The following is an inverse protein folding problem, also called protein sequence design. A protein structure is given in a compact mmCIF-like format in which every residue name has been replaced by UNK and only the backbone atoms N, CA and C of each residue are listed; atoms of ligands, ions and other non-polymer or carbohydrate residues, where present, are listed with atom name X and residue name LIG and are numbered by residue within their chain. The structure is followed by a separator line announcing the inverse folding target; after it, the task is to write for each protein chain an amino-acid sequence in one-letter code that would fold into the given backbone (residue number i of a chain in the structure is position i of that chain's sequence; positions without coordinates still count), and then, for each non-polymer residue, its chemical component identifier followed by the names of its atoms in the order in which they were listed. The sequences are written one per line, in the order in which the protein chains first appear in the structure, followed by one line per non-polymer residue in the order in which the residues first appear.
data_IF_411714288678
#
_entry.id   IF_411714288678
#
_cell.length_a   1.000
_cell.length_b   1.000
_cell.length_c   1.000
_cell.angle_alpha   90.00
_cell.angle_beta   90.00
_cell.angle_gamma   90.00
#
_symmetry.space_group_name_H-M   'P 1'
#
loop_
_entity.id
_entity.type
_entity.pdbx_description
1 polymer ?
#
# COMPACT_ATOMS: atom_id res chain seq x y z
N UNK A 1 -14.12 -7.53 23.07
CA UNK A 1 -12.93 -6.80 22.06
C UNK A 1 -13.45 -6.64 20.84
N UNK A 2 -14.00 -5.99 19.36
CA UNK A 2 -14.04 -6.24 18.56
C UNK A 2 -13.25 -7.38 17.86
N UNK A 3 -13.51 -8.12 17.41
CA UNK A 3 -12.95 -9.39 16.21
C UNK A 3 -12.36 -8.70 15.09
N UNK A 4 -11.00 -8.54 14.51
CA UNK A 4 -11.01 -8.42 12.79
C UNK A 4 -10.71 -9.68 12.33
N UNK A 5 -11.43 -9.62 11.60
CA UNK A 5 -11.05 -11.09 10.16
C UNK A 5 -10.85 -10.59 9.07
N UNK A 6 -10.33 -11.45 8.46
CA UNK A 6 -9.76 -11.05 7.10
C UNK A 6 -9.92 -12.55 6.02
N UNK A 7 -9.57 -12.70 5.10
CA UNK A 7 -9.93 -13.36 4.37
C UNK A 7 -8.31 -13.51 2.65
N UNK A 8 -7.51 -14.69 3.05
CA UNK A 8 -6.74 -14.38 1.89
C UNK A 8 -6.88 -14.61 0.71
N UNK A 9 -7.80 -14.76 0.01
CA UNK A 9 -8.56 -14.86 -1.08
C UNK A 9 -9.23 -13.91 -1.57
N UNK A 10 -9.13 -12.69 -0.60
CA UNK A 10 -9.66 -11.38 -0.65
C UNK A 10 -8.29 -9.97 -1.06
N UNK A 11 -8.92 -9.73 -2.14
CA UNK A 11 -7.82 -8.67 -2.40
C UNK A 11 -7.55 -7.34 -1.81
N UNK A 12 -9.13 -6.92 -1.14
CA UNK A 12 -9.28 -5.75 -0.05
C UNK A 12 -8.11 -6.57 1.17
N UNK A 13 -8.03 -7.76 1.51
CA UNK A 13 -7.37 -8.07 3.05
C UNK A 13 -5.88 -8.04 2.47
N UNK A 14 -6.04 -9.07 1.96
CA UNK A 14 -4.32 -8.72 1.07
C UNK A 14 -3.38 -7.42 0.64
N UNK A 15 -4.62 -6.42 0.38
CA UNK A 15 -3.83 -5.18 0.68
C UNK A 15 -3.84 -4.49 1.85
N UNK A 16 -4.74 -4.65 2.92
CA UNK A 16 -3.98 -4.30 4.25
C UNK A 16 -3.54 -5.19 4.79
N UNK A 17 -3.52 -6.66 4.97
CA UNK A 17 -2.14 -7.11 4.99
C UNK A 17 -0.63 -6.62 4.75
N UNK A 18 -0.91 -6.18 3.51
CA UNK A 18 0.50 -5.66 3.13
C UNK A 18 0.79 -4.46 3.80
N UNK A 19 -0.41 -2.99 3.71
CA UNK A 19 0.16 -1.67 4.16
C UNK A 19 0.54 -2.28 5.65
N UNK A 20 -0.23 -3.07 6.43
CA UNK A 20 0.25 -2.81 8.21
C UNK A 20 1.34 -4.08 8.18
N UNK A 21 2.21 -4.45 7.19
CA UNK A 21 3.23 -5.18 7.40
C UNK A 21 4.07 -4.80 7.13
N UNK A 22 4.12 -3.89 5.76
CA UNK A 22 4.98 -2.89 5.22
C UNK A 22 5.54 -1.45 5.90
N UNK A 23 4.39 -1.00 6.59
CA UNK A 23 4.40 0.32 7.80
C UNK A 23 4.74 -0.06 9.02
N UNK A 24 4.63 -1.32 9.30
CA UNK A 24 5.52 -2.03 10.91
C UNK A 24 6.86 -2.34 10.56
N UNK A 25 7.71 -2.79 9.55
CA UNK A 25 8.45 -2.60 8.73
C UNK A 25 9.71 -1.53 8.85
N UNK A 26 8.92 -0.70 8.19
CA UNK A 26 9.64 0.54 7.66
C UNK A 26 9.29 1.46 9.47
N UNK A 27 8.45 1.58 10.18
CA UNK A 27 8.79 1.57 11.48
C UNK A 27 9.56 1.08 12.38
N UNK A 28 10.57 -0.07 12.00
CA UNK A 28 11.58 -1.00 12.48
C UNK A 28 13.15 -0.22 12.29
N UNK A 29 13.49 -0.15 13.30
CA UNK A 29 15.07 -0.11 13.10
C UNK A 29 15.66 -1.10 12.08
N UNK A 30 16.02 -0.27 10.63
CA UNK A 30 17.27 -1.30 10.21
C UNK A 30 16.63 -2.17 8.69
N UNK A 31 15.31 -2.68 8.12
CA UNK A 31 15.22 -3.69 7.52
C UNK A 31 14.67 -3.26 6.02
N UNK A 32 15.39 -2.80 5.29
CA UNK A 32 15.80 -2.28 3.86
C UNK A 32 14.92 -3.70 3.16
N UNK A 33 15.60 -5.24 3.67
CA UNK A 33 15.26 -6.14 2.54
C UNK A 33 14.04 -7.04 3.55
N UNK A 34 13.37 -6.74 4.14
CA UNK A 34 12.74 -7.23 4.41
C UNK A 34 11.22 -6.18 4.02
N UNK A 35 11.44 -5.04 3.64
CA UNK A 35 10.77 -4.21 2.98
C UNK A 35 10.29 -4.19 1.30
N UNK A 36 11.92 -5.04 1.25
CA UNK A 36 12.27 -5.18 -0.62
C UNK A 36 11.11 -6.62 -0.48
N UNK A 37 11.08 -8.04 -0.08
CA UNK A 37 10.55 -8.63 0.20
C UNK A 37 8.92 -9.33 -0.07
N UNK A 38 8.77 -7.93 1.11
CA UNK A 38 7.07 -7.43 1.40
C UNK A 38 6.55 -7.20 -0.23
N UNK A 39 7.21 -6.25 -0.84
CA UNK A 39 7.10 -5.80 -1.79
C UNK A 39 6.86 -6.62 -3.29
N UNK A 40 7.72 -7.75 -2.93
CA UNK A 40 8.31 -8.70 -3.70
C UNK A 40 7.01 -9.83 -3.55
N UNK A 41 6.70 -10.48 -2.48
CA UNK A 41 5.57 -11.09 -2.80
C UNK A 41 3.95 -10.44 -3.23
N UNK A 42 4.09 -9.07 -2.62
CA UNK A 42 2.50 -8.61 -2.49
C UNK A 42 2.35 -7.95 -4.13
N UNK A 43 3.30 -7.59 -4.73
CA UNK A 43 3.03 -6.45 -5.24
C UNK A 43 3.71 -6.99 -7.08
N UNK A 44 2.99 -6.86 -7.85
CA UNK A 44 3.39 -7.91 -9.22
C UNK A 44 4.63 -7.12 -9.88
N UNK A 45 5.82 -7.58 -10.71
CA UNK A 45 7.07 -7.65 -10.75
C UNK A 45 7.29 -5.94 -11.59
N UNK A 46 6.27 -5.96 -12.84
CA UNK A 46 6.05 -4.66 -13.84
C UNK A 46 5.42 -3.82 -12.75
N UNK A 47 4.76 -3.87 -11.91
CA UNK A 47 4.66 -2.66 -10.99
C UNK A 47 6.06 -2.58 -10.20
N UNK A 48 6.71 -3.39 -9.53
CA UNK A 48 8.07 -2.67 -8.70
C UNK A 48 8.79 -2.62 -9.80
N UNK A 49 9.16 -2.51 -11.00
CA UNK A 49 9.77 -1.80 -11.83
C UNK A 49 9.89 -0.60 -12.04
N UNK A 50 7.62 -0.44 -12.23
CA UNK A 50 7.74 1.09 -12.16
C UNK A 50 7.66 2.04 -10.92
N UNK A 51 7.57 1.64 -9.81
CA UNK A 51 7.97 2.10 -8.74
C UNK A 51 9.22 2.45 -8.60
N UNK A 52 10.29 1.73 -8.93
CA UNK A 52 11.93 2.05 -8.88
C UNK A 52 11.96 2.96 -9.76
N UNK A 53 11.60 3.17 -10.84
CA UNK A 53 11.42 4.76 -11.53
C UNK A 53 11.29 5.67 -11.08
N UNK A 54 10.11 5.58 -10.37
CA UNK A 54 9.35 6.97 -9.90
C UNK A 54 10.29 7.11 -8.51
N UNK A 55 10.28 6.29 -7.58
CA UNK A 55 11.17 6.85 -6.06
C UNK A 55 12.65 7.11 -6.94
N UNK A 56 13.44 7.35 -7.64
CA UNK A 56 14.28 7.62 -8.43
C UNK A 56 14.38 9.06 -9.17
N UNK A 57 13.04 9.43 -9.72
CA UNK A 57 12.77 10.33 -9.75
C UNK A 57 12.11 11.82 -8.70
N UNK A 58 11.38 10.97 -7.78
CA UNK A 58 10.43 11.80 -6.42
C UNK A 58 11.32 12.06 -5.28
N UNK A 59 12.59 10.77 -5.28
CA UNK A 59 13.16 10.88 -3.74
C UNK A 59 12.40 10.44 -2.63
N UNK A 60 11.24 9.63 -2.95
CA UNK A 60 10.50 9.17 -1.90
C UNK A 60 9.89 7.95 -1.57
N UNK A 61 9.05 7.00 -0.82
CA UNK A 61 8.74 6.01 -1.31
C UNK A 61 7.68 5.67 -2.14
N UNK A 62 7.58 4.86 -3.24
CA UNK A 62 6.17 5.17 -3.96
C UNK A 62 5.11 4.38 -4.14
N UNK A 63 5.24 3.47 -2.92
CA UNK A 63 4.07 2.68 -2.62
C UNK A 63 3.52 3.88 -1.61
N UNK A 64 3.93 4.46 -0.53
CA UNK A 64 3.60 5.75 0.75
C UNK A 64 3.25 7.02 -0.62
N UNK A 65 3.62 7.01 -1.83
CA UNK A 65 3.69 8.20 -2.89
C UNK A 65 4.16 9.46 -1.75
N UNK A 66 4.91 9.24 -1.02
CA UNK A 66 5.47 10.08 0.07
C UNK A 66 7.11 10.13 0.40
N UNK A 67 7.15 11.13 1.33
CA UNK A 67 8.79 10.98 1.89
C UNK A 67 9.03 10.77 3.01
N UNK A 68 7.98 10.48 3.94
CA UNK A 68 7.81 10.10 5.30
C UNK A 68 6.94 9.07 5.57
N UNK A 69 6.40 8.32 7.14
CA UNK A 69 5.68 7.32 7.33
C UNK A 69 4.87 7.81 7.63
N UNK A 70 3.08 7.55 7.70
CA UNK A 70 2.27 7.71 7.96
C UNK A 70 1.79 7.39 9.38
N UNK A 71 0.98 8.14 10.09
CA UNK A 71 0.77 7.18 11.34
C UNK A 71 -0.16 6.07 11.22
N UNK A 72 -1.16 6.28 10.82
CA UNK A 72 -1.87 5.49 10.49
C UNK A 72 -2.72 5.12 9.20
N UNK A 73 -3.14 3.94 9.01
CA UNK A 73 -3.87 3.60 7.47
C UNK A 73 -4.81 3.33 7.88
N UNK A 74 -6.05 2.95 6.47
CA UNK A 74 -7.20 2.41 6.63
C UNK A 74 -7.57 2.17 5.36
N UNK A 75 -7.79 0.54 5.14
CA UNK A 75 -8.34 0.21 3.69
C UNK A 75 -9.80 -0.17 3.82
N UNK A 76 -10.51 0.08 2.79
CA UNK A 76 -12.11 -0.10 2.65
C UNK A 76 -12.03 -0.43 0.66
N UNK A 77 -12.77 -1.56 0.81
CA UNK A 77 -13.24 -1.75 -0.92
C UNK A 77 -13.34 -0.47 -1.54
N UNK A 78 -12.93 -0.27 -2.95
CA UNK A 78 -13.80 0.54 -3.60
C UNK A 78 -14.40 0.18 -4.95
N UNK A 79 -14.17 -0.69 -5.82
CA UNK A 79 -14.58 -1.18 -6.97
C UNK A 79 -14.03 -2.59 -7.39
N UNK A 80 -14.63 -3.15 -8.76
CA UNK A 80 -13.75 -4.15 -9.17
C UNK A 80 -14.31 -4.86 -10.53
N UNK A 81 -13.86 -4.64 -11.47
CA UNK A 81 -14.02 -4.94 -13.08
C UNK A 81 -12.74 -5.04 -13.63
N UNK A 82 -12.89 -5.06 -15.10
CA UNK A 82 -12.15 -5.27 -15.77
C UNK A 82 -10.85 -6.24 -15.73
N UNK A 83 -11.28 -7.42 -15.03
CA UNK A 83 -9.95 -8.20 -14.78
C UNK A 83 -9.27 -7.29 -13.22
N UNK A 84 -9.39 -6.56 -12.56
CA UNK A 84 -9.34 -5.77 -11.53
C UNK A 84 -10.16 -5.79 -10.07
N UNK A 85 -9.48 -5.85 -9.04
CA UNK A 85 -9.98 -4.97 -7.77
C UNK A 85 -9.46 -3.61 -7.70
N UNK A 86 -10.01 -2.71 -7.34
CA UNK A 86 -9.87 -1.70 -6.37
C UNK A 86 -10.08 -1.17 -5.28
N UNK A 87 -9.33 -1.15 -4.40
CA UNK A 87 -8.95 -0.62 -3.03
C UNK A 87 -8.39 0.56 -2.77
N UNK A 88 -9.50 1.02 -1.99
CA UNK A 88 -9.03 2.76 -1.49
C UNK A 88 -8.41 1.95 0.11
N UNK A 89 -7.45 3.19 0.04
CA UNK A 89 -6.13 2.94 0.99
C UNK A 89 -5.99 4.25 1.73
N UNK A 90 -6.39 4.77 3.04
CA UNK A 90 -6.13 6.07 3.33
C UNK A 90 -5.04 6.37 4.39
N UNK A 91 -4.20 6.80 3.44
CA UNK A 91 -3.04 7.24 4.80
C UNK A 91 -3.25 8.55 5.68
N UNK A 92 -2.97 8.67 7.29
CA UNK A 92 -2.95 9.46 7.99
C UNK A 92 -1.54 9.88 8.24
N UNK A 93 -1.62 10.99 8.24
CA UNK A 93 0.09 11.93 8.49
C UNK A 93 -0.14 12.67 9.15
N UNK A 94 0.43 12.47 10.84
CA UNK A 94 0.28 13.65 11.58
C UNK A 94 1.44 14.32 12.08
N UNK A 95 1.58 15.49 12.11
CA UNK A 95 2.75 16.50 12.39
C UNK A 95 2.27 17.91 12.78
N UNK A 96 3.02 18.24 13.47
CA UNK A 96 3.37 19.97 14.00
C UNK A 96 1.68 20.09 14.29
N UNK A 97 0.77 19.45 15.56
CA UNK A 97 -0.56 19.50 15.55
C UNK A 97 -1.58 19.12 14.78
N UNK A 98 -1.46 19.03 12.90
CA UNK A 98 -2.27 19.05 12.23
C UNK A 98 -2.25 17.65 11.85
N UNK A 99 -3.40 17.01 11.28
CA UNK A 99 -3.45 15.62 10.43
C UNK A 99 -3.91 16.03 8.85
N UNK A 100 -3.34 15.36 8.23
CA UNK A 100 -3.59 15.58 6.84
C UNK A 100 -3.44 14.04 6.27
N UNK A 101 -4.60 14.16 5.11
CA UNK A 101 -4.39 12.60 4.49
C UNK A 101 -4.24 12.57 3.02
N UNK A 102 -3.95 11.47 2.59
CA UNK A 102 -3.62 11.04 1.15
C UNK A 102 -4.56 9.81 1.24
N UNK A 103 -5.13 10.22 0.06
CA UNK A 103 -6.26 8.80 -0.35
C UNK A 103 -5.47 7.76 -1.66
N UNK A 104 -4.99 6.94 -1.46
CA UNK A 104 -4.50 5.86 -2.43
C UNK A 104 -5.67 4.97 -3.41
N UNK A 105 -5.61 4.66 -4.50
CA UNK A 105 -6.46 4.00 -5.07
C UNK A 105 -5.28 3.02 -5.87
N UNK A 106 -5.53 1.82 -5.17
CA UNK A 106 -4.82 0.60 -5.30
C UNK A 106 -5.39 -0.06 -5.98
N UNK A 107 -4.62 -0.82 -7.11
CA UNK A 107 -5.23 -1.60 -8.02
C UNK A 107 -4.84 -3.27 -7.77
N UNK A 108 -5.66 -4.03 -7.74
CA UNK A 108 -4.92 -5.27 -7.95
C UNK A 108 -5.90 -6.46 -9.03
N UNK A 109 -3.90 -7.12 -9.64
CA UNK A 109 -4.30 -8.43 -10.63
C UNK A 109 -5.77 -9.14 -10.08
N UNK A 110 -7.04 -9.02 -10.11
CA UNK A 110 -7.63 -10.23 -10.08
C UNK A 110 -7.64 -11.87 -10.13
N UNK A 111 -6.66 -12.25 -10.90
CA UNK A 111 -6.01 -13.73 -10.66
C UNK A 111 -4.93 -13.99 -9.66
N UNK A 112 -4.31 -13.00 -9.61
CA UNK A 112 -3.28 -13.35 -8.71
C UNK A 112 -3.33 -12.70 -7.54
N UNK A 113 -3.94 -11.80 -7.19
CA UNK A 113 -5.14 -10.68 -6.26
C UNK A 113 -3.42 -9.79 -5.62
N UNK A 114 -2.22 -9.85 -6.60
CA UNK A 114 -1.20 -9.02 -6.52
C UNK A 114 -1.20 -7.40 -7.06
N UNK A 115 -0.90 -6.67 -5.95
CA UNK A 115 -0.93 -5.46 -6.78
C UNK A 115 0.04 -4.85 -7.26
N UNK A 116 -1.19 -4.21 -8.86
CA UNK A 116 -0.80 -4.24 -10.07
C UNK A 116 -0.65 -2.54 -10.13
N UNK A 117 -1.26 -1.73 -9.54
CA UNK A 117 -0.79 -0.25 -9.55
C UNK A 117 -1.53 0.56 -8.51
N UNK A 118 -1.02 1.59 -7.97
CA UNK A 118 -1.00 2.61 -7.32
C UNK A 118 -1.18 3.70 -7.69
N UNK A 119 -2.54 4.78 -7.63
CA UNK A 119 -2.18 6.19 -7.54
C UNK A 119 -2.93 6.93 -6.82
N UNK A 120 -2.47 8.29 -6.58
CA UNK A 120 -3.51 9.07 -5.61
C UNK A 120 -4.88 9.47 -6.56
N UNK A 121 -5.70 9.06 -5.28
CA UNK A 121 -7.42 9.57 -5.57
C UNK A 121 -7.42 10.84 -5.74
N UNK A 122 -7.80 11.99 -6.51
CA UNK A 122 -7.93 13.52 -5.97
C UNK A 122 -9.22 13.75 -5.97
#
# INVERSE_FOLDING_TARGET
MPERTGNSASAVDRVADFYGAYIDVLNGRGRSHLADELREFYLTDDFRARLGTWEKEHGGDGVLRAQGLPTSWAVAYNDSGMGHVWTRVTLTWTGNGHSTHTVLAVQSDQSSLRISDIHEDT
#
